data_IF_287033888343
#
_entry.id   IF_287033888343
#
_cell.length_a   1.000
_cell.length_b   1.000
_cell.length_c   1.000
_cell.angle_alpha   90.00
_cell.angle_beta   90.00
_cell.angle_gamma   90.00
#
_symmetry.space_group_name_H-M   'P 1'
#
loop_
_entity.id
_entity.type
_entity.pdbx_description
1 polymer ?
#
# COMPACT_ATOMS: atom_id res chain seq x y z
N UNK A 1 1.56 -5.61 3.16
CA UNK A 1 3.05 -5.11 2.98
C UNK A 1 3.84 -5.72 2.29
N UNK A 2 4.71 -6.61 3.41
CA UNK A 2 5.61 -7.70 2.95
C UNK A 2 5.12 -8.90 1.93
N UNK A 3 3.63 -9.13 2.25
CA UNK A 3 3.68 -10.26 0.62
C UNK A 3 3.17 -9.62 -0.65
N UNK A 4 2.80 -8.11 -0.53
CA UNK A 4 3.00 -7.53 -1.65
C UNK A 4 4.06 -6.86 -2.48
N UNK A 5 5.02 -6.92 -1.79
CA UNK A 5 6.46 -6.68 -2.55
C UNK A 5 7.42 -8.21 -2.70
N UNK A 6 6.72 -9.30 -1.63
CA UNK A 6 6.90 -10.87 -2.20
C UNK A 6 6.60 -10.92 -3.38
N UNK A 7 5.42 -10.82 -3.64
CA UNK A 7 4.58 -11.20 -5.00
C UNK A 7 5.06 -10.70 -5.75
N UNK A 8 5.76 -9.56 -5.87
CA UNK A 8 6.50 -8.32 -6.88
C UNK A 8 7.35 -8.77 -7.11
N UNK A 9 8.11 -9.56 -6.64
CA UNK A 9 9.78 -9.96 -7.01
C UNK A 9 9.59 -11.59 -7.32
N UNK A 10 8.41 -11.96 -7.45
CA UNK A 10 8.06 -13.23 -8.49
C UNK A 10 8.53 -13.29 -9.48
N UNK A 11 8.61 -14.12 -10.16
CA UNK A 11 8.77 -14.39 -11.60
C UNK A 11 7.55 -14.96 -12.44
N UNK A 12 6.70 -13.63 -12.16
CA UNK A 12 5.35 -13.63 -12.67
C UNK A 12 5.13 -12.11 -13.40
N UNK A 13 3.85 -12.25 -13.81
CA UNK A 13 3.13 -11.05 -14.26
C UNK A 13 2.75 -9.58 -13.32
N UNK A 14 2.93 -10.18 -11.88
CA UNK A 14 2.52 -9.19 -10.94
C UNK A 14 3.60 -8.54 -10.61
N UNK A 15 3.41 -7.17 -11.55
CA UNK A 15 4.10 -5.69 -10.93
C UNK A 15 3.93 -5.17 -9.25
N UNK A 16 4.72 -4.61 -8.92
CA UNK A 16 4.55 -4.23 -7.68
C UNK A 16 3.32 -3.08 -7.86
N UNK A 17 3.28 -2.21 -8.61
CA UNK A 17 1.78 -1.43 -8.07
C UNK A 17 0.64 -2.26 -8.38
N UNK A 18 0.44 -3.74 -9.30
CA UNK A 18 -0.57 -4.26 -9.20
C UNK A 18 -1.31 -5.11 -8.02
N UNK A 19 0.08 -5.60 -7.10
CA UNK A 19 0.26 -6.44 -5.74
C UNK A 19 -0.12 -5.07 -4.79
N UNK A 20 0.62 -3.77 -4.61
CA UNK A 20 0.26 -2.88 -3.82
C UNK A 20 -1.41 -2.55 -4.01
N UNK A 21 -1.97 -2.67 -5.03
CA UNK A 21 -3.89 -2.49 -5.13
C UNK A 21 -3.84 -3.77 -4.68
N UNK A 22 -3.87 -4.89 -4.95
CA UNK A 22 -4.66 -5.95 -3.89
C UNK A 22 -4.63 -6.24 -2.52
N UNK A 23 -3.45 -5.35 -2.06
CA UNK A 23 -3.50 -5.04 -0.31
C UNK A 23 -4.04 -3.36 0.21
N UNK A 24 -4.09 -2.79 -0.79
CA UNK A 24 -4.90 -1.40 -0.72
C UNK A 24 -6.20 -0.92 -1.22
N UNK A 25 -6.37 -0.70 -2.55
CA UNK A 25 -7.28 -0.15 -2.71
C UNK A 25 -8.29 -1.50 -3.34
N UNK A 26 -8.35 -2.72 -3.47
CA UNK A 26 -8.94 -3.64 -3.68
C UNK A 26 -9.74 -4.14 -2.46
N UNK A 27 -9.33 -4.68 -1.15
CA UNK A 27 -10.02 -4.45 -0.22
C UNK A 27 -10.92 -3.19 0.26
N UNK A 28 -10.51 -2.03 0.08
CA UNK A 28 -11.36 -0.62 0.06
C UNK A 28 -12.61 -1.14 -0.66
N UNK A 29 -12.52 -1.36 -2.12
CA UNK A 29 -13.62 -1.25 -2.71
C UNK A 29 -14.45 -2.47 -2.38
N UNK A 30 -13.72 -3.65 -1.70
CA UNK A 30 -14.67 -4.54 -1.50
C UNK A 30 -15.42 -4.52 0.17
N UNK A 31 -15.00 -3.45 0.93
CA UNK A 31 -15.41 -2.94 1.99
C UNK A 31 -16.31 -1.97 1.67
N UNK A 32 -17.00 -1.42 0.56
CA UNK A 32 -17.37 -0.46 0.62
C UNK A 32 -16.67 1.09 1.13
N UNK A 33 -15.32 0.96 1.40
CA UNK A 33 -15.10 2.62 2.05
C UNK A 33 -14.96 3.43 1.02
N UNK A 34 -15.07 3.72 0.33
CA UNK A 34 -14.80 5.22 -0.79
C UNK A 34 -13.74 6.33 -0.31
N UNK A 35 -13.54 6.14 0.99
CA UNK A 35 -12.43 7.28 1.38
C UNK A 35 -10.84 6.97 2.05
N UNK A 36 -10.44 5.77 1.19
CA UNK A 36 -9.15 5.42 1.31
C UNK A 36 -8.95 3.93 0.37
N UNK A 37 -7.74 3.48 0.02
CA UNK A 37 -7.04 2.67 -0.67
C UNK A 37 -6.18 3.53 -1.84
N UNK A 38 -6.39 3.95 -1.95
CA UNK A 38 -5.70 5.25 -3.10
C UNK A 38 -5.23 6.21 -2.53
N UNK A 39 -4.25 6.70 -3.23
CA UNK A 39 -3.05 8.24 -3.00
C UNK A 39 -3.87 9.04 -3.94
N UNK A 40 -4.71 9.74 -3.75
CA UNK A 40 -5.94 10.47 -4.73
C UNK A 40 -6.00 11.67 -3.78
N UNK A 41 -6.46 13.03 -4.18
CA UNK A 41 -6.79 14.45 -3.88
C UNK A 41 -8.59 13.62 -3.66
N UNK A 42 -8.70 14.32 -1.79
CA UNK A 42 -10.07 14.02 -1.98
C UNK A 42 -10.11 12.80 -0.97
N UNK A 43 -9.10 12.00 -0.72
CA UNK A 43 -9.30 10.54 -0.07
C UNK A 43 -9.06 11.32 1.32
N UNK A 44 -9.30 9.70 2.54
CA UNK A 44 -7.91 9.95 3.51
C UNK A 44 -6.79 10.11 3.73
N UNK A 45 -5.92 10.91 4.08
CA UNK A 45 -4.47 10.42 4.23
C UNK A 45 -4.04 9.84 5.65
N UNK A 46 -4.27 8.55 4.90
CA UNK A 46 -3.46 7.62 5.41
C UNK A 46 -2.86 6.99 4.71
N UNK A 47 -1.22 7.05 5.17
CA UNK A 47 0.45 6.73 4.28
C UNK A 47 1.29 5.90 5.10
N UNK A 48 1.46 5.66 4.03
CA UNK A 48 2.74 4.44 4.68
C UNK A 48 3.96 5.15 3.47
N UNK A 49 5.26 5.02 3.73
CA UNK A 49 6.54 5.68 3.02
C UNK A 49 6.84 4.23 4.01
N UNK A 50 7.84 3.34 2.46
CA UNK A 50 8.19 2.20 2.63
C UNK A 50 9.35 2.16 1.54
N UNK A 51 10.44 1.92 1.83
CA UNK A 51 11.55 1.05 0.96
C UNK A 51 11.86 -0.42 0.80
N UNK A 52 11.65 -0.85 -0.88
CA UNK A 52 12.22 -1.81 -1.09
C UNK A 52 13.67 -1.92 -0.44
N UNK A 53 14.19 -3.37 0.38
CA UNK A 53 15.38 -3.84 0.37
C UNK A 53 15.39 -5.65 1.14
N UNK A 54 15.91 -5.55 -0.44
CA UNK A 54 15.89 -6.73 -1.28
C UNK A 54 14.70 -8.01 -0.87
N UNK A 55 13.30 -7.23 -1.27
CA UNK A 55 12.25 -7.93 -1.32
C UNK A 55 11.55 -8.10 -0.23
N UNK A 56 12.26 -7.42 1.07
CA UNK A 56 11.20 -6.51 1.95
C UNK A 56 11.17 -5.32 2.30
N UNK A 57 10.00 -4.89 2.34
CA UNK A 57 9.61 -3.68 2.35
C UNK A 57 9.90 -3.04 3.92
N UNK A 58 10.86 -2.21 3.73
CA UNK A 58 10.86 -1.67 5.25
C UNK A 58 10.14 0.17 5.52
N UNK A 59 9.30 0.08 6.58
CA UNK A 59 8.96 0.81 6.65
C UNK A 59 9.15 2.07 7.16
N UNK A 60 9.44 3.40 6.80
CA UNK A 60 9.55 4.81 7.53
C UNK A 60 8.95 5.56 7.98
N UNK A 61 7.83 5.49 7.46
CA UNK A 61 7.57 6.72 7.95
C UNK A 61 5.49 5.67 7.66
N UNK A 62 4.81 6.34 8.71
CA UNK A 62 2.91 6.08 8.82
C UNK A 62 2.02 7.26 9.09
N UNK A 63 1.30 7.67 8.30
CA UNK A 63 0.58 8.66 8.81
C UNK A 63 -0.94 8.03 8.92
N UNK A 64 -1.71 8.63 10.15
CA UNK A 64 -3.13 8.32 10.04
C UNK A 64 -4.32 9.72 9.66
N UNK A 65 -5.32 10.01 8.73
CA UNK A 65 -5.22 11.18 8.76
C UNK A 65 -4.43 12.29 8.65
N UNK A 66 -3.31 11.79 7.82
CA UNK A 66 -2.38 13.26 7.65
C UNK A 66 -1.90 13.45 8.92
N UNK A 67 -1.78 12.80 10.09
CA UNK A 67 -0.97 12.76 11.77
C UNK A 67 -0.19 11.78 11.51
N UNK A 68 1.46 11.91 11.70
CA UNK A 68 2.11 10.98 12.06
C UNK A 68 1.91 10.16 12.80
N UNK A 69 1.73 8.84 12.85
CA UNK A 69 1.55 7.69 14.32
C UNK A 69 3.38 7.23 14.62
N UNK A 70 4.09 6.69 13.20
CA UNK A 70 5.30 6.12 13.49
C UNK A 70 6.20 7.04 12.47
#
# INVERSE_FOLDING_TARGET
MQAAFMLAEQDNDCELPHAINMVSRTPAVAAGLADRGEIRIGLRADLIQARNHAGLPVIDKVWRQGKRVF
#
